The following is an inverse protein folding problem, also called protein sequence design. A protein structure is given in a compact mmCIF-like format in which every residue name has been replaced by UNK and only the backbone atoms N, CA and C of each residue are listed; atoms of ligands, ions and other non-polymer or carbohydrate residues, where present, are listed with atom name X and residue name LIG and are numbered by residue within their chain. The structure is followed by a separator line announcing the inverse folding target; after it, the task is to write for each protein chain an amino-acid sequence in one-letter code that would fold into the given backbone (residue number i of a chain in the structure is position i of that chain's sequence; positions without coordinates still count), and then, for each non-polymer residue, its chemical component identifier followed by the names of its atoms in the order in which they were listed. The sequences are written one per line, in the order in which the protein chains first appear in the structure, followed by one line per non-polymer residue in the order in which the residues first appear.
data_IF_999018777757
#
_entry.id   IF_999018777757
#
_cell.length_a   1.000
_cell.length_b   1.000
_cell.length_c   1.000
_cell.angle_alpha   90.00
_cell.angle_beta   90.00
_cell.angle_gamma   90.00
#
_symmetry.space_group_name_H-M   'P 1'
#
loop_
_entity.id
_entity.type
_entity.pdbx_description
1 polymer ?
#
# COMPACT_ATOMS: atom_id res chain seq x y z
N UNK A 1 -9.50 1.99 22.72
CA UNK A 1 -8.32 0.76 21.80
C UNK A 1 -7.51 1.78 20.96
N UNK A 2 -6.25 1.79 21.17
CA UNK A 2 -5.26 2.58 20.56
C UNK A 2 -5.38 1.71 19.10
N UNK A 3 -5.83 2.31 17.88
CA UNK A 3 -6.01 1.54 16.54
C UNK A 3 -4.61 1.19 16.22
N UNK A 4 -4.79 0.24 14.58
CA UNK A 4 -3.62 -0.36 14.40
C UNK A 4 -2.29 0.28 13.93
N UNK A 5 -2.56 1.62 13.19
CA UNK A 5 -1.25 1.79 12.85
C UNK A 5 -0.87 2.55 14.06
N UNK A 6 -1.07 3.17 14.97
CA UNK A 6 -0.57 3.76 16.08
C UNK A 6 0.45 2.97 16.78
N UNK A 7 0.42 1.67 17.28
CA UNK A 7 1.31 0.52 17.09
C UNK A 7 2.30 0.32 16.63
N UNK A 8 1.97 0.19 15.17
CA UNK A 8 2.89 -0.30 14.30
C UNK A 8 3.63 0.57 13.73
N UNK A 9 3.32 1.83 13.97
CA UNK A 9 4.18 3.46 13.87
C UNK A 9 5.20 3.33 14.91
N UNK A 10 4.81 2.95 15.91
CA UNK A 10 5.84 3.29 17.56
C UNK A 10 6.88 2.07 17.57
N UNK A 11 6.84 0.61 17.03
CA UNK A 11 7.76 -0.21 16.54
C UNK A 11 9.10 0.43 15.86
N UNK A 12 9.15 1.59 15.05
CA UNK A 12 10.05 2.34 14.61
C UNK A 12 10.80 3.36 15.59
N UNK A 13 10.36 3.31 16.88
CA UNK A 13 11.11 4.43 17.21
C UNK A 13 12.54 4.39 17.68
N UNK A 14 12.53 3.25 17.58
CA UNK A 14 13.91 2.88 18.08
C UNK A 14 15.23 2.55 16.85
N UNK A 15 14.57 3.45 15.63
CA UNK A 15 15.23 3.22 14.26
C UNK A 15 15.47 4.25 13.47
N UNK A 16 16.67 4.10 12.92
CA UNK A 16 16.92 5.55 12.10
C UNK A 16 16.31 5.69 10.85
N UNK A 17 15.61 4.90 10.21
CA UNK A 17 14.83 4.64 9.07
C UNK A 17 13.48 4.08 9.95
N UNK A 18 12.47 5.14 8.83
CA UNK A 18 11.10 4.27 8.29
C UNK A 18 10.54 4.17 7.16
N UNK A 19 11.12 4.22 6.02
CA UNK A 19 11.00 3.67 4.74
C UNK A 19 10.52 2.42 4.84
N UNK A 20 8.93 1.84 3.80
CA UNK A 20 8.44 0.81 3.89
C UNK A 20 8.26 0.85 2.57
N UNK A 21 7.53 -0.28 1.94
CA UNK A 21 7.01 -0.61 0.87
C UNK A 21 5.54 -0.97 1.14
N UNK A 22 4.62 -0.47 0.74
CA UNK A 22 3.05 -1.07 0.86
C UNK A 22 3.35 -2.18 -1.14
N UNK A 23 2.61 -3.79 -0.16
CA UNK A 23 2.99 -4.27 -1.11
C UNK A 23 1.65 -4.91 -1.64
N UNK A 24 0.87 -5.40 -2.73
CA UNK A 24 0.00 -5.75 -3.47
C UNK A 24 0.14 -6.49 -4.35
N UNK A 25 -0.60 -8.32 -4.37
CA UNK A 25 -0.13 -9.45 -5.36
C UNK A 25 -1.40 -9.88 -5.04
N UNK A 26 -1.77 -10.31 -6.79
CA UNK A 26 -2.98 -11.07 -7.34
C UNK A 26 -2.43 -11.75 -7.29
N UNK A 27 -2.88 -13.45 -7.59
CA UNK A 27 -2.54 -14.51 -7.63
C UNK A 27 -3.41 -14.52 -9.13
N UNK A 28 -3.11 -15.50 -9.84
CA UNK A 28 -4.19 -15.89 -11.19
C UNK A 28 -3.81 -17.45 -11.28
N UNK A 29 -4.83 -18.51 -11.50
CA UNK A 29 -4.80 -19.44 -11.69
C UNK A 29 -5.83 -19.62 -13.03
N UNK A 30 -5.66 -20.27 -14.04
CA UNK A 30 -6.45 -20.57 -15.19
C UNK A 30 -7.16 -21.78 -14.97
N UNK A 31 -6.83 -23.13 -14.31
CA UNK A 31 -6.60 -24.03 -14.16
C UNK A 31 -6.01 -24.65 -12.61
N UNK A 32 -6.78 -25.49 -12.23
CA UNK A 32 -5.70 -26.42 -10.59
C UNK A 32 -4.60 -26.87 -10.92
N UNK A 33 -4.35 -27.69 -12.09
CA UNK A 33 -3.21 -28.15 -12.31
C UNK A 33 -2.03 -27.09 -12.96
N UNK A 34 -1.94 -25.76 -13.14
CA UNK A 34 -1.22 -24.62 -13.66
C UNK A 34 -0.58 -24.04 -12.34
N UNK A 35 0.79 -23.29 -12.02
CA UNK A 35 1.20 -22.90 -11.22
C UNK A 35 0.32 -21.28 -11.31
N UNK A 36 0.06 -20.76 -10.13
CA UNK A 36 -0.23 -19.49 -10.10
C UNK A 36 0.62 -18.63 -10.84
N UNK A 37 0.05 -17.35 -11.66
CA UNK A 37 0.71 -16.45 -12.42
C UNK A 37 0.59 -15.40 -11.16
N UNK A 38 1.67 -14.43 -11.00
CA UNK A 38 1.93 -13.67 -9.98
C UNK A 38 2.08 -12.27 -10.28
N UNK A 39 0.82 -11.13 -9.96
CA UNK A 39 0.87 -9.84 -10.07
C UNK A 39 1.49 -8.72 -8.87
N UNK A 40 2.33 -8.43 -9.07
CA UNK A 40 2.82 -7.55 -7.80
C UNK A 40 3.03 -6.08 -7.94
N UNK A 41 2.04 -5.10 -7.55
CA UNK A 41 2.50 -4.25 -7.12
C UNK A 41 3.02 -3.63 -6.05
N UNK A 42 3.72 -2.67 -5.88
CA UNK A 42 4.77 -2.03 -5.16
C UNK A 42 4.71 -0.55 -4.91
N UNK A 43 4.30 0.35 -3.91
CA UNK A 43 4.50 1.72 -3.39
C UNK A 43 5.43 1.94 -2.16
N UNK A 44 6.64 2.76 -3.05
CA UNK A 44 7.94 2.99 -1.72
C UNK A 44 7.34 4.74 -0.79
N UNK A 45 7.33 4.64 0.12
CA UNK A 45 7.15 5.22 1.35
C UNK A 45 7.78 5.54 2.22
N UNK A 46 7.09 5.80 3.45
CA UNK A 46 7.61 5.97 4.61
C UNK A 46 6.86 5.88 6.16
N UNK A 47 6.95 5.57 6.85
CA UNK A 47 6.17 5.44 7.77
C UNK A 47 6.10 6.57 8.86
N UNK A 48 5.04 7.27 9.12
CA UNK A 48 4.74 8.93 9.61
C UNK A 48 5.23 8.70 11.56
N UNK A 49 5.83 9.79 11.96
CA UNK A 49 5.40 10.34 13.21
C UNK A 49 4.56 10.47 13.91
N UNK A 50 3.48 10.81 12.93
CA UNK A 50 2.21 10.66 14.14
C UNK A 50 1.03 9.93 13.01
N UNK A 51 -0.19 9.93 13.12
CA UNK A 51 -0.91 9.45 12.26
C UNK A 51 -1.91 10.55 11.35
N UNK A 52 -1.82 10.57 10.18
CA UNK A 52 -2.58 11.52 9.29
C UNK A 52 -4.00 11.24 8.40
N UNK A 53 -4.73 11.86 8.39
CA UNK A 53 -5.96 11.67 7.83
C UNK A 53 -6.85 10.93 9.02
N UNK A 54 -8.40 10.88 8.70
CA UNK A 54 -9.41 9.97 8.70
C UNK A 54 -9.23 8.44 8.33
N UNK A 55 -9.00 7.47 9.95
CA UNK A 55 -8.87 5.96 8.57
C UNK A 55 -9.70 5.07 9.60
N UNK A 56 -10.80 4.71 8.66
CA UNK A 56 -12.10 3.72 9.67
C UNK A 56 -11.09 2.09 10.19
N UNK A 57 -10.25 1.90 9.33
CA UNK A 57 -9.66 0.86 9.39
C UNK A 57 -8.34 0.89 8.45
N UNK A 58 -7.19 -0.03 9.28
CA UNK A 58 -5.71 -0.58 8.90
C UNK A 58 -4.74 0.53 8.88
N UNK A 59 -3.71 0.83 7.94
CA UNK A 59 -2.46 1.48 8.06
C UNK A 59 -2.03 2.40 7.26
N UNK A 60 -3.37 3.61 6.25
CA UNK A 60 -3.46 4.68 5.51
C UNK A 60 -3.18 5.25 6.21
N UNK A 61 -3.97 5.84 7.44
CA UNK A 61 -2.94 7.22 7.91
C UNK A 61 -1.40 7.49 8.36
N UNK A 62 -0.77 6.34 8.51
CA UNK A 62 0.55 6.27 9.25
C UNK A 62 1.41 5.76 7.70
N UNK A 63 1.15 5.61 6.47
CA UNK A 63 1.79 5.70 5.52
C UNK A 63 1.95 6.49 4.65
N UNK A 64 2.71 7.15 4.49
CA UNK A 64 3.33 7.95 3.67
C UNK A 64 4.12 7.56 2.36
N UNK A 65 3.25 7.78 1.15
CA UNK A 65 4.07 7.35 -0.08
C UNK A 65 4.72 8.67 -1.00
N UNK A 66 5.72 7.97 -1.18
CA UNK A 66 7.11 8.67 -1.79
C UNK A 66 6.32 10.19 -2.86
N UNK A 67 5.35 9.34 -3.63
CA UNK A 67 4.49 10.35 -4.27
C UNK A 67 3.87 11.62 -4.23
N UNK A 68 2.94 11.42 -2.53
CA UNK A 68 1.84 11.97 -2.07
C UNK A 68 2.12 12.82 -1.59
N UNK A 69 3.34 13.70 -1.66
CA UNK A 69 3.89 15.40 -1.53
C UNK A 69 3.52 15.36 0.61
N UNK A 70 4.23 14.55 1.11
CA UNK A 70 4.03 14.00 2.48
C UNK A 70 2.68 13.71 2.71
N UNK A 71 1.54 13.35 2.37
CA UNK A 71 0.04 12.87 2.71
C UNK A 71 0.36 11.54 3.15
N UNK A 72 -0.52 11.12 4.15
CA UNK A 72 -0.64 9.62 4.45
C UNK A 72 -1.97 9.23 2.95
N UNK A 73 -2.00 7.94 2.70
CA UNK A 73 -3.06 7.62 2.32
C UNK A 73 -4.39 8.01 2.92
N UNK A 74 -4.29 7.94 3.97
CA UNK A 74 -5.53 8.71 4.76
C UNK A 74 -6.45 10.17 4.50
N UNK A 75 -5.02 10.54 3.83
CA UNK A 75 -5.49 12.41 3.49
C UNK A 75 -5.42 12.02 1.44
N UNK A 76 -5.17 10.89 1.14
CA UNK A 76 -5.28 11.07 -0.29
C UNK A 76 -6.90 10.69 -0.59
N UNK A 77 -7.69 11.19 -1.93
CA UNK A 77 -9.22 10.70 -2.23
C UNK A 77 -8.90 9.28 -2.72
N UNK A 78 -9.78 9.10 -3.17
CA UNK A 78 -9.74 7.69 -4.06
C UNK A 78 -9.09 7.76 -5.31
N UNK A 79 -9.00 8.38 -6.08
CA UNK A 79 -8.94 9.18 -7.41
C UNK A 79 -7.14 9.24 -7.45
N UNK A 80 -6.52 10.05 -6.41
CA UNK A 80 -5.67 10.51 -5.99
C UNK A 80 -4.41 9.04 -5.80
N UNK A 81 -5.21 8.49 -4.27
CA UNK A 81 -4.54 7.12 -4.16
C UNK A 81 -4.52 5.83 -5.48
N UNK A 82 -5.63 6.09 -5.83
CA UNK A 82 -5.81 5.28 -7.00
C UNK A 82 -4.58 5.11 -8.03
N UNK A 83 -4.28 6.47 -8.75
CA UNK A 83 -2.82 6.49 -9.00
C UNK A 83 -1.85 6.07 -9.12
N UNK A 84 -1.10 5.91 -7.45
CA UNK A 84 0.07 6.01 -6.86
C UNK A 84 0.19 4.36 -6.23
N UNK A 85 -1.18 3.93 -6.01
CA UNK A 85 -1.11 2.67 -5.16
C UNK A 85 -0.69 1.31 -5.54
N UNK A 86 0.04 0.81 -4.46
CA UNK A 86 0.40 -0.63 -4.99
C UNK A 86 -0.79 -1.72 -5.23
N UNK A 87 -2.30 -1.45 -4.65
CA UNK A 87 -3.17 -2.47 -5.37
C UNK A 87 -3.82 -1.73 -6.93
N UNK A 88 -3.67 -0.60 -7.21
CA UNK A 88 -3.58 -0.12 -8.48
C UNK A 88 -2.65 -0.87 -9.54
N UNK A 89 -0.82 -0.15 -8.78
CA UNK A 89 -0.36 -1.18 -9.61
C UNK A 89 -0.68 -2.61 -9.78
N UNK A 90 -0.94 -3.32 -8.91
CA UNK A 90 -0.99 -5.12 -9.24
C UNK A 90 -2.18 -4.88 -10.34
N UNK A 91 -3.04 -4.33 -10.38
CA UNK A 91 -4.11 -4.46 -10.86
C UNK A 91 -4.14 -4.34 -12.32
N UNK A 92 -3.35 -3.41 -12.45
CA UNK A 92 -2.72 -2.84 -14.12
C UNK A 92 -1.78 -4.03 -14.78
N UNK A 93 -0.81 -4.51 -13.97
CA UNK A 93 -0.23 -5.72 -14.53
C UNK A 93 -1.40 -6.91 -14.88
N UNK A 94 -2.26 -7.06 -14.00
CA UNK A 94 -3.17 -8.28 -14.12
C UNK A 94 -3.77 -7.89 -15.37
N UNK A 95 -4.11 -6.72 -15.91
CA UNK A 95 -5.26 -6.19 -16.97
C UNK A 95 -4.24 -5.86 -18.50
N UNK A 96 -2.96 -5.98 -18.01
CA UNK A 96 -2.25 -5.73 -19.01
C UNK A 96 -2.01 -7.40 -19.78
N UNK A 97 -1.60 -8.32 -18.76
CA UNK A 97 -1.74 -9.71 -19.39
C UNK A 97 -3.10 -10.14 -19.66
N UNK A 98 -4.37 -9.73 -19.67
CA UNK A 98 -5.52 -9.92 -20.56
C UNK A 98 -5.70 -9.12 -21.84
N UNK A 99 -4.90 -8.01 -21.74
CA UNK A 99 -5.19 -7.18 -23.22
C UNK A 99 -4.34 -7.50 -23.93
N UNK A 100 -5.04 -8.71 -25.07
CA UNK A 100 -4.67 -8.97 -26.28
C UNK A 100 -4.67 -7.85 -27.36
#
# INVERSE_FOLDING_TARGET
MVPLGERARRLLDGFATRSAEAISTFAYCFSAEQEPLIFQGRCRGKIALSPKGITSFGWDSIFIPDESDDKSFAELTKEQKNKISHRSKALELLKQHFKT
#
